data_IF_327798817236
#
_entry.id   IF_327798817236
#
_cell.length_a   1.000
_cell.length_b   1.000
_cell.length_c   1.000
_cell.angle_alpha   90.00
_cell.angle_beta   90.00
_cell.angle_gamma   90.00
#
_symmetry.space_group_name_H-M   'P 1'
#
loop_
_entity.id
_entity.type
_entity.pdbx_description
1 polymer ?
#
# COMPACT_ATOMS: atom_id res chain seq x y z
N UNK A 1 -10.85 -2.88 17.26
CA UNK A 1 -11.55 -4.27 17.69
C UNK A 1 -12.02 -4.42 16.34
N UNK A 2 -11.19 -4.49 15.63
CA UNK A 2 -11.88 -5.28 14.53
C UNK A 2 -13.00 -6.47 14.31
N UNK A 3 -14.49 -5.72 13.33
CA UNK A 3 -15.35 -6.34 13.19
C UNK A 3 -15.31 -8.08 12.66
N UNK A 4 -15.56 -9.11 13.80
CA UNK A 4 -15.23 -10.11 12.97
C UNK A 4 -15.76 -10.59 11.83
N UNK A 5 -14.62 -10.65 10.67
CA UNK A 5 -15.03 -11.25 9.28
C UNK A 5 -15.80 -12.49 9.55
N UNK A 6 -16.72 -12.23 9.30
CA UNK A 6 -17.59 -13.83 8.80
C UNK A 6 -17.49 -13.85 7.71
N UNK A 7 -16.49 -15.32 7.60
CA UNK A 7 -16.55 -16.09 6.42
C UNK A 7 -17.64 -16.12 5.39
N UNK A 8 -17.54 -15.21 4.32
CA UNK A 8 -18.25 -15.80 2.98
C UNK A 8 -17.58 -16.38 2.08
N UNK A 9 -18.38 -17.77 1.79
CA UNK A 9 -18.24 -18.81 0.39
C UNK A 9 -17.76 -17.95 -0.64
N UNK A 10 -16.38 -18.86 -1.19
CA UNK A 10 -16.09 -18.33 -2.54
C UNK A 10 -17.01 -18.39 -3.87
N UNK A 11 -17.39 -17.41 -4.50
CA UNK A 11 -18.08 -17.09 -5.53
C UNK A 11 -16.67 -17.89 -6.70
N UNK A 12 -17.43 -18.73 -7.63
CA UNK A 12 -16.51 -19.08 -9.16
C UNK A 12 -15.98 -18.15 -9.82
N UNK A 13 -14.58 -17.69 -10.14
CA UNK A 13 -14.71 -16.94 -11.02
C UNK A 13 -14.73 -17.33 -12.75
N UNK A 14 -15.25 -16.49 -13.48
CA UNK A 14 -15.17 -16.85 -15.09
C UNK A 14 -14.02 -16.79 -15.34
N UNK A 15 -14.07 -18.07 -16.78
CA UNK A 15 -12.52 -18.57 -17.59
C UNK A 15 -12.23 -18.42 -18.54
N UNK A 16 -11.57 -17.04 -18.88
CA UNK A 16 -11.02 -16.46 -19.98
C UNK A 16 -9.89 -17.62 -20.17
N UNK A 17 -9.23 -18.40 -21.06
CA UNK A 17 -8.36 -18.79 -21.58
C UNK A 17 -7.12 -17.53 -22.52
N UNK A 18 -6.53 -17.47 -21.67
CA UNK A 18 -4.83 -16.78 -22.25
C UNK A 18 -4.09 -17.69 -22.53
N UNK A 19 -3.48 -16.98 -23.67
CA UNK A 19 -2.10 -17.81 -24.47
C UNK A 19 -1.07 -18.14 -23.31
N UNK A 20 -0.96 -19.27 -22.80
CA UNK A 20 0.45 -19.82 -22.61
C UNK A 20 1.55 -19.85 -23.00
N UNK A 21 2.28 -18.63 -22.48
CA UNK A 21 3.66 -18.20 -23.15
C UNK A 21 4.34 -19.36 -21.69
N UNK A 22 5.67 -20.09 -22.13
CA UNK A 22 6.11 -20.53 -21.45
C UNK A 22 6.96 -20.04 -19.93
N UNK A 23 6.24 -21.36 -18.96
CA UNK A 23 6.41 -20.80 -17.61
C UNK A 23 7.54 -21.00 -16.94
N UNK A 24 8.77 -21.50 -17.33
CA UNK A 24 9.88 -21.86 -16.56
C UNK A 24 10.79 -20.23 -16.69
N UNK A 25 10.73 -19.17 -18.02
CA UNK A 25 11.54 -18.41 -17.76
C UNK A 25 11.25 -16.90 -17.04
N UNK A 26 9.57 -16.80 -16.86
CA UNK A 26 9.35 -15.80 -15.72
C UNK A 26 9.55 -15.85 -14.08
N UNK A 27 9.73 -16.82 -13.63
CA UNK A 27 9.92 -17.58 -12.45
C UNK A 27 11.06 -17.04 -12.07
N UNK A 28 12.44 -17.33 -12.71
CA UNK A 28 13.82 -17.05 -12.28
C UNK A 28 13.66 -15.56 -12.40
N UNK A 29 13.44 -14.67 -12.98
CA UNK A 29 13.86 -13.04 -12.72
C UNK A 29 13.20 -12.57 -11.68
N UNK A 30 11.59 -12.50 -11.77
CA UNK A 30 10.47 -12.15 -10.60
C UNK A 30 11.22 -12.80 -8.68
N UNK A 31 11.29 -14.08 -9.14
CA UNK A 31 11.68 -14.56 -7.83
C UNK A 31 12.61 -13.87 -6.69
N UNK A 32 13.76 -13.20 -7.50
CA UNK A 32 14.83 -13.25 -6.88
C UNK A 32 14.68 -11.98 -6.09
N UNK A 33 13.86 -10.94 -6.29
CA UNK A 33 13.82 -9.51 -5.65
C UNK A 33 12.85 -9.83 -4.59
N UNK A 34 11.64 -10.28 -4.17
CA UNK A 34 10.59 -10.51 -3.69
C UNK A 34 11.21 -11.52 -2.08
N UNK A 35 12.15 -12.19 -2.47
CA UNK A 35 12.78 -13.01 -1.28
C UNK A 35 13.24 -12.52 0.06
N UNK A 36 12.68 -11.05 0.16
CA UNK A 36 13.84 -10.33 1.43
C UNK A 36 12.97 -9.47 2.28
N UNK A 37 11.63 -9.14 2.14
CA UNK A 37 10.30 -8.71 2.60
C UNK A 37 9.56 -9.40 3.17
N UNK A 38 9.72 -9.98 4.10
CA UNK A 38 8.30 -10.45 4.66
C UNK A 38 7.29 -9.41 5.51
N UNK A 39 6.25 -9.65 4.86
CA UNK A 39 5.52 -9.30 5.57
C UNK A 39 4.38 -9.46 6.45
N UNK A 40 3.91 -8.81 7.37
CA UNK A 40 2.98 -9.25 8.60
C UNK A 40 2.23 -10.25 7.79
N UNK A 41 1.93 -11.46 9.09
CA UNK A 41 0.36 -12.67 8.22
C UNK A 41 -0.86 -12.00 7.88
N UNK A 42 -1.18 -10.51 8.37
CA UNK A 42 -2.42 -10.16 8.22
C UNK A 42 -2.18 -9.19 6.88
N UNK A 43 -1.61 -8.79 6.07
CA UNK A 43 -1.14 -8.02 4.98
C UNK A 43 -2.12 -8.83 3.66
N UNK A 44 -1.67 -10.15 3.46
CA UNK A 44 -2.77 -10.60 2.48
C UNK A 44 -4.33 -11.07 2.58
N UNK A 45 -4.40 -10.98 3.89
CA UNK A 45 -6.07 -10.25 4.00
C UNK A 45 -6.70 -8.81 3.88
N UNK A 46 -5.47 -8.22 4.15
CA UNK A 46 -5.75 -6.83 3.94
C UNK A 46 -6.08 -6.40 2.52
N UNK A 47 -4.96 -6.66 2.04
CA UNK A 47 -4.70 -6.84 0.37
C UNK A 47 -6.00 -7.85 -0.33
N UNK A 48 -6.48 -8.61 0.35
CA UNK A 48 -7.69 -9.42 -0.37
C UNK A 48 -8.79 -8.33 -0.46
N UNK A 49 -9.23 -7.67 0.95
CA UNK A 49 -10.23 -6.99 1.26
C UNK A 49 -10.42 -5.87 0.45
N UNK A 50 -9.51 -4.85 0.09
CA UNK A 50 -9.53 -3.91 -0.81
C UNK A 50 -9.13 -3.95 -1.85
N UNK A 51 -9.01 -5.50 -2.34
CA UNK A 51 -8.98 -6.14 -3.81
C UNK A 51 -7.90 -5.00 -4.61
N UNK A 52 -6.23 -4.41 -3.61
CA UNK A 52 -5.04 -4.30 -4.00
C UNK A 52 -4.51 -5.38 -3.62
N UNK A 53 -3.38 -5.08 -5.26
CA UNK A 53 -2.81 -6.42 -5.21
C UNK A 53 -1.91 -6.53 -4.69
N UNK A 54 -1.46 -7.90 -3.84
CA UNK A 54 -0.32 -7.99 -2.25
C UNK A 54 0.83 -7.54 -3.30
N UNK A 55 1.15 -7.90 -4.63
CA UNK A 55 2.37 -7.14 -5.02
C UNK A 55 2.71 -5.48 -5.01
N UNK A 56 1.74 -4.55 -4.86
CA UNK A 56 1.48 -3.61 -4.53
C UNK A 56 1.73 -2.96 -3.48
N UNK A 57 1.30 -3.31 -3.12
CA UNK A 57 1.41 -3.25 -1.01
C UNK A 57 2.28 -3.76 -0.88
N UNK A 58 3.15 -4.47 -1.20
CA UNK A 58 4.53 -5.12 -0.61
C UNK A 58 5.46 -4.25 -1.35
N UNK A 59 5.60 -3.51 -2.46
CA UNK A 59 6.83 -2.51 -3.11
C UNK A 59 6.21 -1.17 -2.49
N UNK A 60 5.29 -0.76 -1.95
CA UNK A 60 4.95 0.21 -1.50
C UNK A 60 5.59 0.23 0.19
N UNK A 61 5.45 -0.52 0.93
CA UNK A 61 6.55 -0.86 1.54
C UNK A 61 7.54 -1.10 1.88
N UNK A 62 8.00 -1.28 0.80
CA UNK A 62 9.57 -1.51 0.71
C UNK A 62 10.07 -0.22 -0.50
N UNK A 63 9.48 0.53 -0.74
CA UNK A 63 9.64 1.92 -0.84
C UNK A 63 9.63 2.82 0.15
N UNK A 64 8.63 2.63 1.02
CA UNK A 64 8.16 3.27 2.46
C UNK A 64 9.26 2.96 3.49
N UNK A 65 9.35 1.77 3.80
CA UNK A 65 10.76 1.57 4.54
C UNK A 65 11.71 0.41 4.68
N UNK A 66 11.89 0.08 3.82
CA UNK A 66 13.05 -0.90 3.23
C UNK A 66 12.86 -2.00 3.79
N UNK A 67 14.19 -2.57 4.68
CA UNK A 67 14.00 -4.04 5.69
C UNK A 67 13.53 -3.40 6.98
N UNK A 68 13.23 -2.40 7.06
CA UNK A 68 12.89 -1.57 8.48
C UNK A 68 11.76 -1.84 9.16
N UNK A 69 10.69 -1.66 8.49
CA UNK A 69 9.35 -2.07 8.46
C UNK A 69 8.48 -0.80 9.37
N UNK A 70 7.68 -1.30 10.19
CA UNK A 70 7.47 -0.61 11.37
C UNK A 70 8.77 0.16 12.25
N UNK A 71 9.50 -0.16 12.37
CA UNK A 71 10.94 0.46 13.19
C UNK A 71 11.60 1.37 12.57
N UNK A 72 10.87 2.10 11.14
CA UNK A 72 11.34 3.37 11.14
C UNK A 72 10.22 4.46 11.69
N UNK A 73 9.35 4.08 12.26
CA UNK A 73 8.47 4.70 13.25
C UNK A 73 7.92 6.11 13.04
N UNK A 74 8.90 7.44 13.02
CA UNK A 74 8.15 8.67 12.66
C UNK A 74 8.90 9.80 11.60
N UNK A 75 8.77 10.13 11.13
CA UNK A 75 9.55 10.81 10.04
C UNK A 75 9.02 12.15 9.61
N UNK A 76 10.00 12.96 9.77
CA UNK A 76 9.55 14.30 9.56
C UNK A 76 10.25 15.74 10.38
N UNK A 77 9.52 16.49 10.79
CA UNK A 77 8.39 17.11 10.21
C UNK A 77 8.42 17.00 8.50
N UNK A 78 7.71 16.93 8.03
CA UNK A 78 7.35 17.37 6.36
C UNK A 78 7.32 18.62 6.49
N UNK A 79 7.36 19.60 4.97
CA UNK A 79 7.20 20.84 4.67
C UNK A 79 6.08 21.68 5.05
N UNK A 80 5.18 20.62 5.31
CA UNK A 80 4.00 21.49 6.02
C UNK A 80 3.56 21.06 7.12
N UNK A 81 4.30 20.44 8.40
CA UNK A 81 4.80 20.67 9.34
C UNK A 81 3.78 18.88 9.95
N UNK A 82 3.21 18.26 8.61
CA UNK A 82 3.31 16.92 9.15
C UNK A 82 4.45 15.84 9.28
N UNK A 83 3.65 14.51 9.75
CA UNK A 83 4.91 13.90 9.52
C UNK A 83 4.64 12.33 8.91
N UNK A 84 5.27 11.23 9.28
CA UNK A 84 4.99 10.09 8.00
C UNK A 84 5.23 9.07 9.17
N UNK A 85 4.04 8.26 9.48
CA UNK A 85 4.34 6.86 10.09
C UNK A 85 4.37 5.64 9.85
N UNK A 86 5.42 4.91 10.56
CA UNK A 86 5.06 3.33 10.36
C UNK A 86 5.71 3.03 9.26
N UNK A 87 5.42 1.59 8.69
CA UNK A 87 6.01 0.59 7.91
C UNK A 87 5.35 1.25 6.32
N UNK A 88 4.66 1.57 6.38
CA UNK A 88 3.41 2.05 5.11
C UNK A 88 3.88 3.61 4.96
N UNK A 89 4.82 4.60 5.96
CA UNK A 89 4.79 5.91 6.45
C UNK A 89 3.36 6.69 5.91
N UNK A 90 2.27 6.31 6.60
CA UNK A 90 1.00 7.17 6.68
C UNK A 90 1.38 8.31 6.82
N UNK A 91 0.82 9.38 6.16
CA UNK A 91 1.11 10.72 6.58
C UNK A 91 0.25 11.53 8.31
N UNK A 92 0.42 12.01 8.73
CA UNK A 92 -0.75 12.85 9.99
C UNK A 92 -1.52 13.55 9.63
N UNK A 93 -1.83 13.78 8.15
CA UNK A 93 -2.64 14.49 7.40
C UNK A 93 -4.19 13.83 7.44
N UNK A 94 -3.81 12.74 7.52
CA UNK A 94 -5.04 11.92 7.66
C UNK A 94 -6.05 11.77 9.00
N UNK A 95 -5.18 12.62 10.17
CA UNK A 95 -5.49 12.11 11.81
C UNK A 95 -6.25 13.86 11.87
N UNK A 96 -5.52 14.67 10.91
CA UNK A 96 -5.69 16.03 11.00
C UNK A 96 -7.21 16.82 11.53
N UNK A 97 -7.58 17.05 12.72
CA UNK A 97 -8.60 17.21 12.83
C UNK A 97 -8.91 19.27 12.88
N UNK A 98 -7.94 19.88 12.66
CA UNK A 98 -8.18 21.45 12.34
C UNK A 98 -8.43 21.21 10.91
N UNK A 99 -7.90 20.64 9.92
CA UNK A 99 -8.35 20.62 8.63
C UNK A 99 -9.90 19.69 8.32
N UNK A 100 -10.53 19.18 9.72
CA UNK A 100 -11.73 18.24 9.58
C UNK A 100 -11.46 17.54 8.54
N UNK A 101 -10.48 16.44 8.73
CA UNK A 101 -9.71 15.47 7.62
C UNK A 101 -9.72 14.02 8.76
N UNK A 102 -10.35 13.67 9.63
CA UNK A 102 -10.83 13.18 11.15
C UNK A 102 -11.47 11.73 10.42
N UNK A 103 -10.68 11.68 9.04
CA UNK A 103 -10.95 9.97 8.90
C UNK A 103 -10.53 8.60 9.65
N UNK A 104 -9.49 9.02 10.20
CA UNK A 104 -9.08 7.42 11.01
C UNK A 104 -9.70 7.59 12.41
N UNK A 105 -9.84 8.98 13.11
CA UNK A 105 -10.17 8.55 14.57
C UNK A 105 -11.65 8.64 14.65
N UNK A 106 -12.23 8.84 13.57
CA UNK A 106 -13.56 8.28 13.57
C UNK A 106 -13.92 6.49 13.52
N UNK A 107 -12.69 5.78 13.20
CA UNK A 107 -12.86 4.22 13.42
C UNK A 107 -11.97 3.90 14.51
N UNK A 108 -11.22 5.25 15.34
CA UNK A 108 -10.95 4.84 16.53
C UNK A 108 -9.04 4.90 16.45
N UNK A 109 -8.73 5.16 15.22
CA UNK A 109 -7.31 4.90 14.63
C UNK A 109 -6.40 6.13 15.14
N UNK A 110 -5.29 6.09 16.02
CA UNK A 110 -4.87 7.57 16.38
C UNK A 110 -3.06 7.17 15.97
N UNK A 111 -2.59 8.02 15.83
CA UNK A 111 -0.95 8.26 15.55
C UNK A 111 -0.19 7.03 16.20
N UNK A 112 -0.77 6.57 17.49
CA UNK A 112 0.15 5.78 18.37
C UNK A 112 -0.39 4.47 17.88
N UNK A 113 -1.87 3.99 16.97
CA UNK A 113 -2.19 3.04 16.92
C UNK A 113 -1.50 3.11 15.50
N UNK A 114 -1.11 3.79 14.51
CA UNK A 114 -0.34 3.85 13.06
C UNK A 114 1.06 3.22 13.33
N UNK A 115 1.40 3.88 15.11
CA UNK A 115 3.14 3.46 15.09
C UNK A 115 3.33 2.09 16.04
N UNK A 116 2.31 1.46 16.50
CA UNK A 116 2.78 0.33 17.39
C UNK A 116 1.73 -0.88 16.66
N UNK A 117 1.02 -0.53 16.01
CA UNK A 117 -0.04 -1.82 15.21
C UNK A 117 0.62 -1.71 14.02
N UNK A 118 1.82 -2.55 13.21
CA UNK A 118 1.78 -2.66 11.99
C UNK A 118 0.90 -3.12 11.20
N UNK A 119 -0.45 -3.88 11.75
CA UNK A 119 -1.59 -4.37 10.37
C UNK A 119 -2.18 -3.30 10.92
N UNK A 120 -2.34 -2.24 11.20
CA UNK A 120 -3.38 -1.31 11.41
C UNK A 120 -2.65 -0.34 10.06
N UNK A 121 -1.10 -0.21 10.64
CA UNK A 121 -0.42 0.83 9.71
C UNK A 121 -0.83 0.51 8.42
N UNK A 122 -0.55 -0.58 7.69
CA UNK A 122 -0.48 -1.69 6.85
C UNK A 122 -2.29 -1.63 6.08
N UNK A 123 -3.20 -1.54 7.02
CA UNK A 123 -4.54 -1.50 6.81
C UNK A 123 -4.75 -0.08 6.26
N UNK A 124 -4.97 0.83 6.52
CA UNK A 124 -4.58 2.52 6.35
C UNK A 124 -3.98 2.37 5.42
N UNK A 125 -2.51 2.31 4.87
CA UNK A 125 -2.07 2.46 3.81
C UNK A 125 -2.66 1.79 2.12
N UNK A 126 -3.21 0.50 2.84
CA UNK A 126 -3.53 -0.08 1.40
C UNK A 126 -5.55 0.64 1.15
N UNK A 127 -5.68 1.05 2.70
CA UNK A 127 -7.09 1.97 2.22
C UNK A 127 -6.78 3.15 0.95
N UNK A 128 -5.68 3.89 1.56
CA UNK A 128 -5.86 4.86 0.61
C UNK A 128 -4.77 4.46 -1.12
N UNK A 129 -4.16 3.35 -0.88
CA UNK A 129 -4.08 2.68 -2.26
C UNK A 129 -5.34 2.45 -3.35
N UNK A 130 -6.09 2.08 -2.55
CA UNK A 130 -7.24 1.59 -2.69
C UNK A 130 -8.47 2.88 -3.12
N UNK A 131 -8.65 3.53 -2.40
CA UNK A 131 -9.28 5.30 -2.69
C UNK A 131 -8.16 5.68 -3.33
N UNK A 132 -7.10 5.97 -3.99
CA UNK A 132 -6.41 6.33 -5.28
C UNK A 132 -7.04 5.39 -6.23
N UNK A 133 -6.79 4.19 -6.25
CA UNK A 133 -6.81 3.63 -7.62
C UNK A 133 -8.19 3.43 -8.09
N UNK A 134 -8.85 3.79 -7.28
CA UNK A 134 -10.54 3.76 -7.79
C UNK A 134 -11.29 5.53 -8.15
N UNK A 135 -9.84 6.17 -7.29
CA UNK A 135 -10.52 7.74 -7.86
C UNK A 135 -9.51 7.72 -9.44
N UNK A 136 -8.39 7.36 -9.76
CA UNK A 136 -7.32 7.47 -11.04
C UNK A 136 -7.49 6.74 -11.88
N UNK A 137 -7.64 5.24 -11.78
CA UNK A 137 -7.85 3.85 -12.70
C UNK A 137 -6.59 3.42 -12.96
N UNK A 138 -5.20 3.87 -12.82
CA UNK A 138 -4.36 3.76 -12.98
C UNK A 138 -3.27 3.65 -11.96
N UNK A 139 -2.35 2.38 -11.76
CA UNK A 139 -1.27 2.53 -10.84
C UNK A 139 -0.36 3.40 -10.96
N UNK A 140 -0.08 3.98 -12.00
CA UNK A 140 1.01 5.30 -12.33
C UNK A 140 0.30 6.20 -11.27
N UNK A 141 -0.51 6.92 -11.35
CA UNK A 141 -1.56 7.79 -10.83
C UNK A 141 -1.25 7.65 -8.94
N UNK A 142 -2.15 6.60 -8.92
CA UNK A 142 -2.82 6.41 -7.97
C UNK A 142 -1.55 6.05 -7.19
N UNK A 143 -0.58 5.59 -7.20
CA UNK A 143 0.74 5.46 -6.44
C UNK A 143 1.55 7.13 -6.59
N UNK A 144 1.17 8.16 -7.88
CA UNK A 144 2.87 9.51 -7.55
C UNK A 144 0.97 9.99 -6.39
N UNK A 145 0.05 9.70 -6.43
CA UNK A 145 -0.84 9.94 -5.56
C UNK A 145 -0.84 10.03 -3.89
N UNK A 146 -0.24 8.51 -3.97
CA UNK A 146 0.14 7.78 -2.76
C UNK A 146 0.89 8.93 -1.94
N UNK A 147 2.38 9.16 -2.78
CA UNK A 147 2.95 10.08 -2.44
C UNK A 147 3.13 11.29 -2.10
N UNK A 148 2.46 11.98 -2.62
CA UNK A 148 2.22 13.73 -3.22
C UNK A 148 1.32 14.03 -3.39
N UNK A 149 0.03 13.61 -2.32
CA UNK A 149 -1.11 13.99 -2.51
C UNK A 149 -1.75 14.32 -4.29
N UNK A 150 -1.22 14.20 -5.51
CA UNK A 150 -1.34 14.50 -6.76
C UNK A 150 -1.12 13.53 -7.72
N UNK A 151 -1.57 13.29 -8.86
CA UNK A 151 -0.97 12.17 -9.72
C UNK A 151 -0.48 12.88 -10.81
N UNK A 152 -0.35 14.01 -10.61
CA UNK A 152 0.52 14.78 -11.77
C UNK A 152 2.03 15.30 -11.10
N UNK A 153 2.01 15.16 -9.75
CA UNK A 153 3.13 16.12 -9.09
C UNK A 153 4.89 15.30 -9.75
N UNK A 154 5.34 15.85 -9.89
CA UNK A 154 6.50 15.21 -10.74
C UNK A 154 7.42 14.46 -9.65
N UNK A 155 7.65 14.58 -8.37
CA UNK A 155 8.17 13.79 -6.94
C UNK A 155 7.06 12.72 -7.13
N UNK A 156 6.15 12.90 -7.35
CA UNK A 156 5.11 11.34 -6.92
C UNK A 156 5.19 10.30 -8.05
N UNK A 157 5.40 11.17 -9.35
CA UNK A 157 5.77 10.30 -10.89
C UNK A 157 6.95 9.78 -10.46
N UNK A 158 8.07 10.15 -10.07
CA UNK A 158 9.20 9.41 -9.96
C UNK A 158 8.70 8.47 -8.95
N UNK A 159 8.17 8.34 -8.07
CA UNK A 159 7.95 7.59 -6.38
C UNK A 159 7.14 6.36 -7.26
N UNK A 160 6.26 6.72 -8.37
CA UNK A 160 5.59 5.31 -8.99
C UNK A 160 6.61 4.85 -10.15
N UNK A 161 6.99 5.48 -10.74
CA UNK A 161 7.85 4.41 -11.26
C UNK A 161 9.12 3.55 -10.85
N UNK A 162 9.35 4.29 -9.28
CA UNK A 162 10.41 3.40 -8.46
C UNK A 162 9.38 2.02 -8.19
N UNK A 163 8.64 2.57 -7.60
CA UNK A 163 7.79 1.39 -6.89
C UNK A 163 7.49 0.40 -8.02
N UNK A 164 6.96 0.97 -9.59
CA UNK A 164 6.46 -0.12 -10.14
C UNK A 164 7.71 -1.24 -11.02
N UNK A 165 9.06 -0.02 -10.81
CA UNK A 165 9.70 -0.68 -11.75
C UNK A 165 11.00 -2.11 -10.57
N UNK A 166 9.81 -2.12 -9.48
CA UNK A 166 10.38 -3.53 -8.36
C UNK A 166 8.97 -4.36 -8.60
N UNK A 167 8.10 -4.07 -9.73
CA UNK A 167 7.13 -5.36 -10.02
C UNK A 167 7.36 -5.69 -11.28
N UNK A 168 7.87 -5.21 -12.37
CA UNK A 168 8.26 -6.01 -13.50
C UNK A 168 6.91 -5.58 -14.25
N UNK A 169 6.70 -5.99 -15.59
CA UNK A 169 6.02 -5.30 -16.66
C UNK A 169 4.49 -5.35 -16.81
N UNK A 170 4.15 -6.32 -15.65
CA UNK A 170 2.98 -6.37 -15.41
C UNK A 170 2.06 -5.12 -14.85
N UNK A 171 2.38 -4.20 -14.52
CA UNK A 171 1.78 -3.16 -14.38
C UNK A 171 2.56 -1.56 -14.64
N UNK A 172 3.48 -2.04 -15.53
CA UNK A 172 3.77 -0.77 -16.35
C UNK A 172 2.53 -0.80 -18.14
#
# INVERSE_FOLDING_TARGET
MWPSLKRRTPQKKPTTKLALGNPRQWLKNSARRWSMIALPDCVPEIADYYQVPIEIVAAVRLQESGSRGQLVGRIGPNKNGTYDLGAMQVNTWWLDQETNRNYLQQWGITERELLENECTNFAVGTWILYDNITRYGEWEAALAAYNAGSPNSPAGQQYANEVLATLGDQYQ
#
